data_IF_487204304196
#
_entry.id   IF_487204304196
#
_cell.length_a   1.000
_cell.length_b   1.000
_cell.length_c   1.000
_cell.angle_alpha   90.00
_cell.angle_beta   90.00
_cell.angle_gamma   90.00
#
_symmetry.space_group_name_H-M   'P 1'
#
loop_
_entity.id
_entity.type
_entity.pdbx_description
1 polymer ?
#
# COMPACT_ATOMS: atom_id res chain seq x y z
N UNK A 1 -9.95 15.14 -14.52
CA UNK A 1 -9.28 13.65 -13.80
C UNK A 1 -10.39 12.55 -13.36
N UNK A 2 -9.78 11.20 -13.35
CA UNK A 2 -11.20 10.55 -13.19
C UNK A 2 -10.87 10.44 -11.32
N UNK A 3 -12.15 10.28 -10.59
CA UNK A 3 -11.74 9.92 -9.39
C UNK A 3 -11.34 8.89 -8.68
N UNK A 4 -11.48 7.57 -9.78
CA UNK A 4 -10.26 6.63 -9.45
C UNK A 4 -9.30 7.29 -9.59
N UNK A 5 -8.51 8.04 -10.53
CA UNK A 5 -7.14 8.01 -10.40
C UNK A 5 -6.73 8.92 -9.41
N UNK A 6 -7.70 10.17 -8.74
CA UNK A 6 -7.58 11.09 -7.50
C UNK A 6 -7.00 10.06 -6.35
N UNK A 7 -7.79 9.05 -5.82
CA UNK A 7 -7.66 7.66 -5.33
C UNK A 7 -6.55 7.35 -4.75
N UNK A 8 -6.17 6.57 -6.40
CA UNK A 8 -4.46 6.23 -6.75
C UNK A 8 -3.59 6.54 -6.47
N UNK A 9 -3.59 8.07 -6.89
CA UNK A 9 -2.76 9.28 -6.14
C UNK A 9 -2.68 9.24 -5.04
N UNK A 10 -3.72 9.91 -4.20
CA UNK A 10 -3.91 10.09 -2.82
C UNK A 10 -3.06 9.15 -2.18
N UNK A 11 -3.55 7.72 -2.28
CA UNK A 11 -2.99 6.20 -1.79
C UNK A 11 -1.87 6.36 -1.88
N UNK A 12 -1.04 6.46 -3.45
CA UNK A 12 -0.04 6.53 -3.08
C UNK A 12 0.98 7.54 -2.07
N UNK A 13 0.61 8.47 -2.39
CA UNK A 13 1.21 9.05 -1.15
C UNK A 13 1.39 8.84 0.07
N UNK A 14 -0.14 8.80 0.68
CA UNK A 14 -0.34 7.81 1.81
C UNK A 14 0.95 6.78 2.03
N UNK A 15 0.96 6.27 1.50
CA UNK A 15 1.36 4.55 1.39
C UNK A 15 3.00 5.36 1.59
N UNK A 16 3.58 6.11 0.14
CA UNK A 16 4.66 6.88 0.91
C UNK A 16 5.07 7.51 2.04
N UNK A 17 4.60 8.42 2.63
CA UNK A 17 4.46 9.30 3.56
C UNK A 17 4.75 7.59 4.81
N UNK A 18 4.14 6.80 4.88
CA UNK A 18 3.75 5.87 6.04
C UNK A 18 5.18 5.12 5.72
N UNK A 19 6.30 4.41 4.87
CA UNK A 19 7.12 4.56 4.13
C UNK A 19 8.07 4.74 5.42
N UNK A 20 8.29 6.61 4.97
CA UNK A 20 9.02 7.11 5.82
C UNK A 20 9.03 6.89 6.71
N UNK A 21 8.00 7.19 7.83
CA UNK A 21 7.72 6.42 9.12
C UNK A 21 8.51 5.62 9.47
N UNK A 22 7.53 4.51 8.85
CA UNK A 22 8.11 3.27 9.21
C UNK A 22 10.03 3.04 8.91
N UNK A 23 10.82 3.72 7.77
CA UNK A 23 11.75 3.74 7.99
C UNK A 23 12.44 4.20 9.38
N UNK A 24 11.93 5.29 9.97
CA UNK A 24 12.18 5.88 11.20
C UNK A 24 11.91 5.36 12.59
N UNK A 25 10.56 4.47 12.15
CA UNK A 25 10.57 3.33 13.34
C UNK A 25 11.08 1.84 12.98
N UNK A 26 11.71 1.19 12.17
CA UNK A 26 12.19 0.24 11.92
C UNK A 26 13.56 0.65 11.12
N UNK A 27 14.36 -0.18 11.09
CA UNK A 27 16.10 -0.02 10.53
C UNK A 27 15.45 -1.15 9.31
N UNK A 28 14.18 -2.03 9.01
CA UNK A 28 14.18 -2.94 7.97
C UNK A 28 14.05 -1.82 6.99
N UNK A 29 15.22 -1.92 6.30
CA UNK A 29 15.05 -1.74 4.98
C UNK A 29 14.25 -2.40 3.67
N UNK A 30 13.77 -3.51 4.58
CA UNK A 30 12.92 -4.65 3.28
C UNK A 30 11.63 -4.20 3.46
N UNK A 31 11.42 -2.97 4.76
CA UNK A 31 9.41 -2.45 4.93
C UNK A 31 9.39 -1.28 3.84
N UNK A 32 10.62 -0.50 4.18
CA UNK A 32 10.60 0.66 3.36
C UNK A 32 10.30 0.71 2.01
N UNK A 33 11.42 -0.29 1.00
CA UNK A 33 11.24 -0.93 -0.27
C UNK A 33 9.88 -1.06 -0.88
N UNK A 34 9.51 -2.17 0.39
CA UNK A 34 7.54 -2.02 -0.26
C UNK A 34 6.96 -1.55 -0.39
N UNK A 35 7.49 -0.20 0.53
CA UNK A 35 6.33 1.30 0.42
C UNK A 35 6.35 1.92 -0.38
N UNK A 36 7.70 1.83 -0.85
CA UNK A 36 8.44 2.71 -2.25
C UNK A 36 7.87 2.02 -3.38
N UNK A 37 8.01 0.50 -3.60
CA UNK A 37 7.12 -0.19 -4.48
C UNK A 37 5.84 0.10 -4.70
N UNK A 38 5.11 -0.08 -3.96
CA UNK A 38 3.90 -0.20 -3.28
C UNK A 38 3.12 1.11 -3.80
N UNK A 39 4.22 1.57 -3.51
CA UNK A 39 3.82 3.66 -3.90
C UNK A 39 4.24 4.01 -5.51
N UNK A 40 4.65 3.24 -5.97
CA UNK A 40 5.50 3.15 -7.70
C UNK A 40 4.12 2.53 -7.76
N UNK A 41 3.44 1.59 -7.37
CA UNK A 41 2.21 0.86 -8.31
C UNK A 41 1.26 0.91 -8.13
N UNK A 42 0.95 2.13 -7.03
CA UNK A 42 -0.42 3.01 -7.27
C UNK A 42 -0.51 3.82 -7.88
N UNK A 43 0.76 4.41 -8.19
CA UNK A 43 1.00 6.20 -9.21
C UNK A 43 0.58 5.83 -10.35
N UNK A 44 1.35 4.34 -10.69
CA UNK A 44 1.89 3.98 -12.49
C UNK A 44 0.00 3.29 -12.39
N UNK A 45 -0.89 2.79 -11.44
CA UNK A 45 -2.26 2.53 -12.01
C UNK A 45 -3.21 3.66 -11.98
N UNK A 46 -2.28 4.64 -11.34
CA UNK A 46 -2.94 5.89 -11.58
C UNK A 46 -3.03 6.45 -12.58
N UNK A 47 -1.83 6.30 -13.59
CA UNK A 47 -1.68 6.98 -14.61
C UNK A 47 -2.33 6.06 -15.70
N UNK A 48 -2.06 4.85 -15.63
CA UNK A 48 -2.94 3.98 -16.54
C UNK A 48 -4.66 4.11 -16.36
N UNK A 49 -4.89 4.60 -15.43
CA UNK A 49 -6.41 4.46 -15.42
C UNK A 49 -6.99 6.31 -16.12
N UNK A 50 -5.68 7.34 -16.02
CA UNK A 50 -5.86 8.28 -16.81
C UNK A 50 -5.29 8.56 -18.23
N UNK A 51 -4.39 7.12 -19.03
CA UNK A 51 -4.14 7.26 -19.89
C UNK A 51 -5.02 6.47 -21.40
N UNK A 52 -6.24 5.59 -20.25
CA UNK A 52 -7.19 4.26 -20.70
C UNK A 52 -6.36 3.93 -21.63
N UNK A 53 -5.11 3.03 -21.32
CA UNK A 53 -4.01 2.35 -21.83
C UNK A 53 -4.67 0.69 -21.67
N UNK A 54 -4.60 0.76 -20.62
CA UNK A 54 -4.36 -0.83 -19.97
C UNK A 54 -5.52 -0.95 -18.98
N UNK A 55 -6.72 -1.25 -18.90
CA UNK A 55 -7.63 -1.28 -18.12
C UNK A 55 -6.96 -2.56 -16.94
N UNK A 56 -6.45 -3.55 -17.02
CA UNK A 56 -6.33 -4.22 -16.32
C UNK A 56 -5.35 -4.16 -15.20
N UNK A 57 -4.46 -3.56 -15.59
CA UNK A 57 -3.19 -2.98 -14.42
C UNK A 57 -3.79 -1.68 -13.75
N UNK A 58 -4.65 -1.52 -13.85
CA UNK A 58 -5.31 -0.25 -12.64
C UNK A 58 -5.90 -1.47 -11.28
N UNK A 59 -6.33 -2.44 -11.93
CA UNK A 59 -7.06 -3.41 -10.39
C UNK A 59 -5.71 -4.62 -10.15
N UNK A 60 -5.12 -4.59 -10.58
CA UNK A 60 -4.35 -5.51 -10.30
C UNK A 60 -2.68 -4.71 -10.06
N UNK A 61 -2.63 -3.82 -9.86
CA UNK A 61 -1.84 -3.16 -9.04
C UNK A 61 -1.95 -3.06 -7.84
N UNK A 62 -3.06 -2.16 -7.50
CA UNK A 62 -3.42 -1.95 -6.02
C UNK A 62 -3.62 -3.60 -5.17
N UNK A 63 -3.97 -4.13 -6.19
CA UNK A 63 -4.46 -5.70 -5.40
C UNK A 63 -3.04 -6.39 -5.15
N UNK A 64 -1.82 -6.48 -5.55
CA UNK A 64 -0.65 -6.78 -5.69
C UNK A 64 0.10 -6.30 -4.38
N UNK A 65 -0.03 -4.95 -4.34
CA UNK A 65 0.26 -4.13 -3.38
C UNK A 65 -0.80 -3.97 -1.55
N UNK A 66 -1.57 -4.65 -2.14
CA UNK A 66 -2.37 -5.04 -0.81
C UNK A 66 -1.98 -6.63 -0.62
N UNK A 67 -1.88 -7.55 -1.27
CA UNK A 67 -0.95 -8.69 -1.11
C UNK A 67 0.11 -8.68 -0.07
N UNK A 68 0.62 -7.60 -0.65
CA UNK A 68 2.05 -7.65 0.17
C UNK A 68 2.47 -7.17 1.51
N UNK A 69 1.38 -6.30 1.64
CA UNK A 69 1.34 -5.42 2.94
C UNK A 69 0.52 -6.97 4.01
N UNK A 70 -0.17 -7.24 3.06
CA UNK A 70 -1.44 -8.31 4.19
C UNK A 70 -0.78 -9.36 4.89
N UNK A 71 0.16 -10.23 4.09
CA UNK A 71 1.18 -11.13 4.44
C UNK A 71 1.93 -10.64 5.80
N UNK A 72 2.72 -9.18 5.18
CA UNK A 72 3.37 -9.05 6.51
C UNK A 72 2.80 -8.54 7.56
N UNK A 73 1.74 -8.04 7.63
CA UNK A 73 1.00 -7.55 8.53
C UNK A 73 0.69 -8.57 9.52
N UNK A 74 -0.08 -9.47 9.14
CA UNK A 74 -0.47 -10.63 9.30
C UNK A 74 0.45 -11.56 10.11
N UNK A 75 1.89 -11.82 9.88
CA UNK A 75 2.97 -12.36 9.96
C UNK A 75 3.30 -11.31 11.39
N UNK A 76 3.86 -9.81 11.73
CA UNK A 76 4.15 -8.64 12.60
C UNK A 76 3.34 -9.11 13.73
N UNK A 77 1.57 -8.94 13.39
CA UNK A 77 0.76 -8.87 14.12
C UNK A 77 0.94 -10.73 15.09
N UNK A 78 1.38 -11.41 14.41
CA UNK A 78 1.47 -12.77 15.55
C UNK A 78 3.03 -13.10 16.43
N UNK A 79 4.18 -12.07 15.32
CA UNK A 79 5.19 -12.02 16.39
C UNK A 79 5.06 -11.22 17.58
N UNK A 80 4.25 -10.02 17.57
CA UNK A 80 4.12 -9.34 18.54
C UNK A 80 3.72 -10.04 19.65
N UNK A 81 2.86 -11.39 19.51
CA UNK A 81 2.30 -11.98 21.14
C UNK A 81 3.86 -12.22 21.54
N UNK A 82 4.79 -12.62 20.79
CA UNK A 82 6.13 -13.08 21.86
C UNK A 82 7.12 -11.18 22.29
N UNK A 83 6.75 -10.51 20.90
CA UNK A 83 7.65 -9.28 20.95
C UNK A 83 6.67 -8.02 21.11
N UNK A 84 6.15 -7.51 22.22
CA UNK A 84 5.35 -6.43 22.28
C UNK A 84 5.87 -5.16 22.14
N UNK A 85 7.30 -4.57 21.32
CA UNK A 85 7.93 -3.73 21.40
C UNK A 85 8.09 -3.67 19.41
N UNK A 86 7.11 -4.39 19.05
CA UNK A 86 6.70 -4.60 17.63
C UNK A 86 5.51 -4.05 17.27
N UNK A 87 4.93 -3.86 18.38
CA UNK A 87 3.20 -3.09 17.92
C UNK A 87 3.31 -2.01 17.04
N UNK A 88 4.16 -0.77 17.55
CA UNK A 88 3.58 0.28 16.64
C UNK A 88 4.33 -0.15 14.99
N UNK A 89 5.25 -0.99 15.09
CA UNK A 89 5.31 -1.11 13.22
C UNK A 89 4.29 -1.97 12.82
N UNK A 90 4.14 -2.93 13.38
CA UNK A 90 2.34 -3.62 13.20
C UNK A 90 1.34 -2.86 13.24
N UNK A 91 1.09 -1.86 13.35
CA UNK A 91 -0.01 -0.79 13.46
C UNK A 91 -0.12 0.20 12.40
N UNK A 92 1.39 0.67 11.78
CA UNK A 92 1.70 1.32 10.74
C UNK A 92 1.61 0.61 9.44
N UNK A 93 1.87 -0.80 9.38
CA UNK A 93 2.12 -1.29 8.60
C UNK A 93 0.55 -1.73 8.01
N UNK A 94 -0.76 -2.16 9.32
CA UNK A 94 -1.79 -2.25 9.48
C UNK A 94 -2.41 -1.42 8.69
N UNK A 95 -2.00 0.19 8.72
CA UNK A 95 -2.68 1.43 7.83
C UNK A 95 -2.08 1.12 6.67
N UNK A 96 -0.76 1.19 6.43
CA UNK A 96 -0.50 0.91 5.14
C UNK A 96 -1.04 -0.47 4.33
N UNK A 97 -1.73 -1.20 4.90
CA UNK A 97 -2.49 -2.48 4.43
C UNK A 97 -3.88 -1.75 4.13
N UNK A 98 -4.07 -1.36 5.22
CA UNK A 98 -6.03 -0.74 4.72
C UNK A 98 -5.60 0.15 3.67
N UNK A 99 -4.96 1.51 3.57
CA UNK A 99 -4.99 2.11 2.23
C UNK A 99 -4.73 1.39 0.86
N UNK A 100 -4.03 0.48 1.18
CA UNK A 100 -3.96 -0.37 -0.26
C UNK A 100 -5.29 -1.39 -0.65
N UNK A 101 -5.73 -1.51 0.09
CA UNK A 101 -6.92 -2.42 0.33
C UNK A 101 -8.05 -1.16 0.21
N UNK A 102 -8.58 -0.34 0.49
CA UNK A 102 -9.05 0.84 -0.29
C UNK A 102 -8.80 1.08 -1.57
N UNK A 103 -8.15 1.28 -1.95
CA UNK A 103 -7.36 1.28 -3.49
C UNK A 103 -7.58 0.59 -4.29
N UNK A 104 -7.21 -1.08 -4.07
CA UNK A 104 -8.28 -1.99 -4.21
C UNK A 104 -9.47 -2.39 -4.73
N UNK A 105 -10.44 -2.06 -3.72
CA UNK A 105 -11.70 -2.33 -3.50
C UNK A 105 -12.32 -0.82 -4.56
N UNK A 106 -11.71 0.28 -4.19
CA UNK A 106 -11.91 1.56 -5.11
C UNK A 106 -11.70 1.73 -6.08
N UNK A 107 -10.75 0.40 -7.21
CA UNK A 107 -10.14 0.22 -8.31
C UNK A 107 -11.42 -0.85 -9.04
N UNK A 108 -11.92 -1.80 -8.04
CA UNK A 108 -12.77 -2.27 -8.30
C UNK A 108 -14.31 -2.06 -9.19
N UNK A 109 -14.75 -1.29 -7.70
CA UNK A 109 -16.14 -0.19 -7.42
C UNK A 109 -16.25 0.84 -9.15
N UNK A 110 -15.03 1.81 -8.85
CA UNK A 110 -15.00 2.68 -9.89
C UNK A 110 -14.69 2.64 -11.09
N UNK A 111 -14.53 1.49 -11.56
CA UNK A 111 -14.36 0.86 -13.04
C UNK A 111 -15.14 1.44 -14.23
#
# INVERSE_FOLDING_TARGET
MNPLSIVLASSSLGILVLGVFLKRISDSRSTAMNCFFASACLLFAAYQSLARTKPEWVFMLPFLSSMLFLGRTLGLWWRTKKEPELRPHAQLLTAATSICLVATLSAWFLK
#
